data_IF_476309125095
#
_entry.id   IF_476309125095
#
_cell.length_a   1.000
_cell.length_b   1.000
_cell.length_c   1.000
_cell.angle_alpha   90.00
_cell.angle_beta   90.00
_cell.angle_gamma   90.00
#
_symmetry.space_group_name_H-M   'P 1'
#
loop_
_entity.id
_entity.type
_entity.pdbx_description
1 polymer ?
#
# COMPACT_ATOMS: atom_id res chain seq x y z
N UNK A 1 -14.76 -10.65 11.29
CA UNK A 1 -13.86 -10.91 10.93
C UNK A 1 -12.30 -10.32 10.64
N UNK A 2 -11.40 -10.64 11.10
CA UNK A 2 -10.16 -9.60 10.79
C UNK A 2 -9.56 -9.60 8.99
N UNK A 3 -9.23 -8.13 8.52
CA UNK A 3 -8.56 -8.31 7.43
C UNK A 3 -7.26 -8.83 7.45
N UNK A 4 -7.06 -8.97 6.69
CA UNK A 4 -5.28 -9.68 6.53
C UNK A 4 -4.52 -9.41 4.92
N UNK A 5 -4.02 -9.72 5.09
CA UNK A 5 -2.80 -8.99 3.51
C UNK A 5 -3.35 -9.98 2.24
N UNK A 6 -3.78 -10.97 2.66
CA UNK A 6 -4.47 -12.48 1.40
C UNK A 6 -5.51 -11.80 0.98
N UNK A 7 -6.47 -11.22 1.95
CA UNK A 7 -7.91 -10.41 1.40
C UNK A 7 -7.53 -9.25 0.87
N UNK A 8 -6.67 -8.18 1.22
CA UNK A 8 -6.03 -7.36 0.80
C UNK A 8 -5.57 -7.45 -1.64
N UNK A 9 -5.14 -8.60 -0.83
CA UNK A 9 -4.20 -8.84 -2.00
C UNK A 9 -5.33 -9.46 -3.15
N UNK A 10 -6.30 -9.86 -2.81
CA UNK A 10 -7.22 -10.49 -3.59
C UNK A 10 -8.43 -9.44 -3.55
N UNK A 11 -8.13 -8.19 -2.91
CA UNK A 11 -9.69 -7.45 -3.37
C UNK A 11 -9.84 -6.81 -4.79
N UNK A 12 -10.81 -6.83 -5.46
CA UNK A 12 -10.96 -6.43 -6.94
C UNK A 12 -10.90 -5.09 -6.89
N UNK A 13 -11.19 -3.94 -5.77
CA UNK A 13 -11.20 -2.52 -5.52
C UNK A 13 -10.02 -1.85 -6.02
N UNK A 14 -9.10 -2.58 -4.75
CA UNK A 14 -7.67 -2.16 -4.73
C UNK A 14 -7.02 -2.62 -5.88
N UNK A 15 -7.21 -4.01 -6.46
CA UNK A 15 -6.71 -4.48 -7.58
C UNK A 15 -6.51 -3.40 -9.12
N UNK A 16 -8.01 -3.00 -8.81
CA UNK A 16 -8.36 -2.16 -9.80
C UNK A 16 -7.70 -0.67 -9.84
N UNK A 17 -7.35 -0.45 -9.11
CA UNK A 17 -6.74 0.96 -8.58
C UNK A 17 -5.37 0.48 -8.88
N UNK A 18 -4.80 -0.17 -8.84
CA UNK A 18 -3.49 -0.60 -8.71
C UNK A 18 -3.23 -0.43 -10.75
N UNK A 19 -4.01 -0.99 -11.13
CA UNK A 19 -3.69 -1.52 -12.63
C UNK A 19 -3.92 -0.27 -13.43
N UNK A 20 -5.31 0.47 -13.09
CA UNK A 20 -5.81 1.51 -13.83
C UNK A 20 -4.22 3.14 -13.61
N UNK A 21 -3.75 2.94 -12.10
CA UNK A 21 -2.76 3.40 -11.94
C UNK A 21 -1.25 3.61 -12.68
N UNK A 22 -1.41 1.89 -12.94
CA UNK A 22 -0.27 1.65 -14.18
C UNK A 22 -0.41 1.95 -15.50
N UNK A 23 -1.52 1.77 -15.91
CA UNK A 23 -2.09 2.45 -17.21
C UNK A 23 -1.53 3.66 -17.24
N UNK A 24 -2.37 4.20 -16.72
CA UNK A 24 -1.98 5.57 -16.42
C UNK A 24 -0.05 5.80 -16.69
N UNK A 25 0.26 5.90 -15.69
CA UNK A 25 2.08 6.28 -16.01
C UNK A 25 2.94 5.14 -16.85
N UNK A 26 2.37 4.15 -17.52
CA UNK A 26 2.60 4.06 -18.94
C UNK A 26 2.90 4.55 -19.91
N UNK A 27 1.59 4.83 -20.04
CA UNK A 27 1.21 6.17 -21.14
C UNK A 27 2.44 7.45 -20.81
N UNK A 28 2.38 7.75 -19.49
CA UNK A 28 3.46 8.78 -19.32
C UNK A 28 4.96 8.50 -19.20
N UNK A 29 5.24 7.61 -19.76
CA UNK A 29 6.35 7.25 -20.03
C UNK A 29 7.51 6.60 -18.40
N UNK A 30 6.64 6.12 -17.64
CA UNK A 30 6.88 5.51 -16.03
C UNK A 30 7.33 4.23 -16.45
N UNK A 31 8.11 3.71 -15.51
CA UNK A 31 8.07 2.06 -14.89
C UNK A 31 7.26 1.76 -14.61
N UNK A 32 6.96 0.22 -14.40
CA UNK A 32 5.76 -0.65 -14.56
C UNK A 32 5.89 -0.74 -12.56
N UNK A 33 4.36 0.00 -12.43
CA UNK A 33 3.65 0.27 -11.07
C UNK A 33 2.33 -1.32 -10.88
N UNK A 34 2.68 -2.45 -11.48
CA UNK A 34 1.24 -3.33 -11.59
C UNK A 34 1.53 -4.04 -10.47
N UNK A 35 0.07 -4.92 -10.27
CA UNK A 35 -0.09 -6.08 -9.09
C UNK A 35 1.37 -6.67 -8.71
N UNK A 36 2.33 -7.08 -10.00
CA UNK A 36 3.60 -8.01 -9.63
C UNK A 36 4.29 -7.07 -8.60
N UNK A 37 4.25 -5.58 -9.08
CA UNK A 37 5.41 -4.65 -8.31
C UNK A 37 5.04 -4.28 -6.64
N UNK A 38 3.35 -4.62 -6.92
CA UNK A 38 3.01 -4.32 -5.63
C UNK A 38 3.02 -5.14 -4.30
N UNK A 39 2.30 -6.88 -5.07
CA UNK A 39 2.81 -8.14 -4.12
C UNK A 39 4.63 -7.90 -3.92
N UNK A 40 5.59 -7.76 -5.44
CA UNK A 40 7.09 -7.67 -4.67
C UNK A 40 7.58 -6.68 -3.24
N UNK A 41 7.22 -5.50 -3.39
CA UNK A 41 6.90 -4.81 -2.25
C UNK A 41 6.26 -4.89 -1.03
N UNK A 42 5.37 -5.82 -1.19
CA UNK A 42 4.94 -6.19 0.27
C UNK A 42 5.73 -7.54 0.65
N UNK A 43 6.02 -8.21 -0.06
CA UNK A 43 6.68 -9.19 0.54
C UNK A 43 8.17 -8.83 1.23
N UNK A 44 8.99 -7.48 0.62
CA UNK A 44 10.26 -7.10 0.88
C UNK A 44 10.08 -6.71 2.10
N UNK A 45 8.56 -5.93 2.57
CA UNK A 45 8.20 -5.09 3.62
C UNK A 45 8.32 -5.89 4.84
N UNK A 46 7.34 -7.17 4.71
CA UNK A 46 6.99 -8.22 5.27
C UNK A 46 8.42 -8.75 5.84
N UNK A 47 9.61 -9.35 4.80
CA UNK A 47 10.44 -9.70 5.02
C UNK A 47 11.51 -8.84 5.75
N UNK A 48 11.46 -7.81 6.16
CA UNK A 48 12.32 -6.86 6.44
C UNK A 48 11.75 -6.29 7.90
N UNK A 49 10.82 -6.64 8.19
CA UNK A 49 9.96 -6.65 9.66
C UNK A 49 10.01 -7.97 10.42
N UNK A 50 10.06 -8.75 10.30
CA UNK A 50 10.07 -10.36 10.01
C UNK A 50 11.71 -10.19 10.67
N UNK A 51 12.85 -9.67 9.82
CA UNK A 51 14.46 -9.97 10.07
C UNK A 51 14.55 -9.04 11.18
N UNK A 52 13.39 -7.70 11.50
CA UNK A 52 14.20 -6.96 13.00
C UNK A 52 13.23 -7.24 13.58
N UNK A 53 12.74 -8.50 14.00
CA UNK A 53 12.20 -9.15 15.18
C UNK A 53 10.37 -8.89 15.48
N UNK A 54 9.82 -8.01 14.71
CA UNK A 54 8.69 -7.49 14.94
C UNK A 54 7.71 -9.24 14.57
N UNK A 55 6.37 -8.70 15.41
CA UNK A 55 5.63 -9.89 15.37
C UNK A 55 4.22 -9.93 14.20
N UNK A 56 3.60 -11.05 14.22
CA UNK A 56 3.03 -11.30 13.16
C UNK A 56 1.85 -10.06 12.94
N UNK A 57 1.55 -9.67 13.55
CA UNK A 57 0.44 -8.73 13.39
C UNK A 57 1.13 -7.61 12.50
N UNK A 58 2.40 -7.24 13.07
CA UNK A 58 2.81 -5.94 12.24
C UNK A 58 4.05 -6.45 10.85
N UNK A 59 3.75 -7.60 10.99
CA UNK A 59 4.18 -8.05 9.94
C UNK A 59 3.08 -8.09 8.68
N UNK A 60 2.37 -8.06 8.85
CA UNK A 60 0.86 -8.20 8.13
C UNK A 60 0.85 -6.45 8.02
N UNK A 61 0.35 -5.66 8.80
CA UNK A 61 0.05 -4.78 8.53
C UNK A 61 1.30 -3.61 7.61
N UNK A 62 2.51 -4.14 7.63
CA UNK A 62 3.38 -3.81 6.36
C UNK A 62 3.35 -4.51 4.87
N UNK A 63 2.30 -5.94 5.19
CA UNK A 63 2.09 -6.05 3.59
C UNK A 63 1.50 -5.43 3.11
N UNK A 64 0.67 -5.07 3.97
CA UNK A 64 -0.74 -4.58 3.89
C UNK A 64 -0.57 -2.82 2.69
N UNK A 65 0.54 -2.34 3.54
CA UNK A 65 1.20 -0.94 3.34
C UNK A 65 1.43 -1.25 2.27
N UNK A 66 2.60 -1.76 1.89
CA UNK A 66 3.67 -2.17 0.89
C UNK A 66 2.47 -2.54 -0.48
N UNK A 67 1.31 -3.53 -0.48
CA UNK A 67 0.93 -3.78 -1.95
C UNK A 67 -0.21 -2.83 -2.18
N UNK A 68 -0.69 -1.33 -1.08
CA UNK A 68 -1.30 -0.40 -1.19
C UNK A 68 -0.69 1.37 -1.35
N UNK A 69 0.75 1.17 -1.64
CA UNK A 69 1.38 2.38 -1.50
C UNK A 69 1.83 2.77 -2.69
N UNK A 70 1.11 2.39 -3.65
CA UNK A 70 0.76 3.15 -5.03
C UNK A 70 -0.61 3.43 -5.84
N UNK A 71 -1.60 3.26 -4.91
CA UNK A 71 -2.94 3.34 -5.54
C UNK A 71 -3.26 4.43 -5.68
N UNK A 72 -2.74 5.35 -5.04
CA UNK A 72 -2.90 7.09 -5.05
C UNK A 72 -2.35 7.22 -6.58
N UNK A 73 -1.57 6.65 -7.86
CA UNK A 73 -1.41 6.87 -8.85
C UNK A 73 -2.61 6.87 -10.17
N UNK A 74 -3.83 6.49 -9.05
CA UNK A 74 -5.10 6.45 -10.31
C UNK A 74 -5.12 7.95 -9.83
N UNK A 75 -5.13 8.51 -8.94
CA UNK A 75 -5.47 10.08 -8.92
C UNK A 75 -4.68 11.32 -9.42
N UNK A 76 -3.28 10.94 -9.12
CA UNK A 76 -2.25 11.71 -9.40
C UNK A 76 -0.94 11.29 -9.13
N UNK A 77 0.13 11.42 -9.89
CA UNK A 77 1.49 11.19 -9.88
C UNK A 77 2.20 12.04 -9.04
N UNK A 78 2.30 13.30 -9.04
CA UNK A 78 2.98 14.05 -8.44
C UNK A 78 2.63 14.42 -6.52
N UNK A 79 1.34 13.53 -6.40
CA UNK A 79 0.99 13.52 -4.92
C UNK A 79 0.61 12.38 -4.42
N UNK A 80 0.85 11.31 -5.19
CA UNK A 80 0.22 9.80 -5.01
C UNK A 80 0.36 9.11 -3.64
N UNK A 81 1.42 9.66 -3.03
CA UNK A 81 1.16 8.89 -1.74
C UNK A 81 0.11 9.63 -0.62
N UNK A 82 0.23 10.85 -0.88
CA UNK A 82 -1.16 11.60 -0.04
C UNK A 82 -2.20 11.11 -0.66
N UNK A 83 -2.71 10.77 -2.02
CA UNK A 83 -3.90 10.67 -2.40
C UNK A 83 -3.86 8.65 -2.10
N UNK A 84 -3.50 8.28 -2.01
CA UNK A 84 -3.23 6.92 -1.80
C UNK A 84 -3.41 6.51 -0.21
N UNK A 85 -2.97 7.55 0.60
CA UNK A 85 -3.22 7.48 2.13
C UNK A 85 -4.69 7.50 2.44
N UNK A 86 -5.31 8.19 1.67
CA UNK A 86 -6.70 8.85 1.82
C UNK A 86 -7.44 7.52 1.04
N UNK A 87 -7.25 7.03 -0.15
CA UNK A 87 -8.31 5.86 -0.47
C UNK A 87 -7.95 5.28 -0.09
N UNK A 88 -6.84 4.63 0.63
CA UNK A 88 -6.36 3.37 1.60
C UNK A 88 -7.32 3.37 3.18
N UNK A 89 -7.28 4.81 3.90
CA UNK A 89 -8.42 4.48 4.55
C UNK A 89 -9.97 4.24 4.43
N UNK A 90 -10.27 4.75 3.07
CA UNK A 90 -11.70 4.64 2.86
C UNK A 90 -11.78 3.43 2.75
N UNK A 91 -10.41 2.66 1.95
CA UNK A 91 -11.36 0.88 1.34
C UNK A 91 -11.01 0.36 3.04
N UNK A 92 -10.21 0.13 3.48
CA UNK A 92 -9.77 0.07 4.43
C UNK A 92 -11.12 0.01 5.67
N UNK A 93 -11.58 1.19 5.59
CA UNK A 93 -12.57 1.37 6.78
C UNK A 93 -13.82 0.73 6.36
N UNK A 94 -14.17 0.36 5.00
CA UNK A 94 -15.62 0.08 4.54
C UNK A 94 -15.16 -2.33 4.88
N UNK A 95 -14.03 -2.26 4.87
CA UNK A 95 -13.61 -3.69 5.29
C UNK A 95 -13.37 -4.24 6.62
N UNK A 96 -13.92 -2.99 7.48
CA UNK A 96 -14.12 -3.07 9.04
C UNK A 96 -12.61 -3.22 9.63
N UNK A 97 -11.69 -3.21 9.18
CA UNK A 97 -10.11 -3.32 9.44
C UNK A 97 -10.55 -1.90 11.04
N UNK A 98 -9.76 -2.25 11.97
CA UNK A 98 -9.47 -1.96 13.35
C UNK A 98 -9.06 -0.14 12.90
N UNK A 99 -9.33 0.72 13.69
CA UNK A 99 -8.77 1.77 13.34
C UNK A 99 -7.16 2.23 13.79
N UNK A 100 -6.51 1.44 14.52
CA UNK A 100 -5.80 1.82 14.73
C UNK A 100 -4.51 1.42 14.06
N UNK A 101 -4.95 0.00 12.90
CA UNK A 101 -4.76 -0.83 12.03
C UNK A 101 -4.65 0.14 10.88
N UNK A 102 -5.58 0.77 10.65
CA UNK A 102 -5.71 1.52 9.37
C UNK A 102 -4.85 2.90 9.57
N UNK A 103 -4.82 3.85 10.72
CA UNK A 103 -3.92 4.75 11.05
C UNK A 103 -2.32 3.74 10.57
N UNK A 104 -2.30 3.22 10.88
CA UNK A 104 -0.05 2.65 10.81
C UNK A 104 -0.51 2.30 8.82
N UNK A 105 -1.55 1.86 8.91
CA UNK A 105 -0.98 1.39 7.37
C UNK A 105 -1.13 2.66 6.81
N UNK A 106 -2.39 4.05 7.19
CA UNK A 106 -1.98 4.87 5.78
C UNK A 106 -0.92 5.66 6.33
N UNK A 107 -0.52 5.95 7.63
CA UNK A 107 1.02 6.40 8.00
C UNK A 107 2.04 6.36 6.45
N UNK A 108 1.89 5.13 6.85
CA UNK A 108 3.28 4.44 6.22
C UNK A 108 3.04 4.82 4.50
N UNK A 109 1.76 4.82 4.08
CA UNK A 109 1.42 4.89 2.91
C UNK A 109 1.66 6.51 2.45
N UNK A 110 1.34 7.19 3.16
CA UNK A 110 1.12 8.96 3.16
C UNK A 110 3.02 9.09 3.25
N UNK A 111 4.14 8.70 3.99
CA UNK A 111 5.26 8.64 3.87
C UNK A 111 6.04 7.66 3.10
N UNK A 112 5.24 7.03 2.54
CA UNK A 112 6.62 6.21 1.53
C UNK A 112 7.58 7.06 0.45
N UNK A 113 7.10 8.20 0.03
CA UNK A 113 7.25 9.03 -1.05
C UNK A 113 8.40 10.03 -0.55
N UNK A 114 8.53 10.49 0.87
CA UNK A 114 9.29 11.66 1.29
C UNK A 114 10.75 11.36 0.48
N UNK A 115 11.60 12.40 0.32
CA UNK A 115 12.61 12.59 -0.43
C UNK A 115 13.78 12.61 0.62
N UNK A 116 13.60 13.24 1.91
CA UNK A 116 14.43 12.15 3.01
C UNK A 116 14.57 11.21 3.22
N UNK A 117 13.73 9.97 2.73
CA UNK A 117 13.84 9.04 3.00
C UNK A 117 13.60 8.14 4.79
N UNK A 118 13.09 9.27 5.27
CA UNK A 118 12.50 8.86 6.48
C UNK A 118 11.12 8.21 6.76
N UNK A 119 10.89 7.65 5.21
CA UNK A 119 9.40 7.03 5.23
C UNK A 119 10.08 5.74 6.36
N UNK A 120 8.42 6.22 7.09
CA UNK A 120 9.07 5.05 8.83
C UNK A 120 7.86 3.71 8.17
N UNK A 121 8.29 2.55 8.38
CA UNK A 121 7.17 1.68 7.95
C UNK A 121 6.10 1.42 9.15
#
# INVERSE_FOLDING_TARGET
MQTDYKQIRENNEINLLIEQGNHILNELGYTEHSRKHAAKVADTAGKILKELGYGKHKIELARIAGYMHDIGNTINRCDHAHSGAILAYQILKELDMPLKDILAITTAIGHHDESTGTAVD
#
